data_IF_866557222501
#
_entry.id   IF_866557222501
#
_cell.length_a   1.000
_cell.length_b   1.000
_cell.length_c   1.000
_cell.angle_alpha   90.00
_cell.angle_beta   90.00
_cell.angle_gamma   90.00
#
_symmetry.space_group_name_H-M   'P 1'
#
loop_
_entity.id
_entity.type
_entity.pdbx_description
1 polymer ?
#
# COMPACT_ATOMS: atom_id res chain seq x y z
N UNK A 1 0.35 -1.91 0.63
CA UNK A 1 -0.70 -2.70 0.73
C UNK A 1 -1.80 -2.58 1.64
N UNK A 2 -2.86 -1.75 1.46
CA UNK A 2 -4.22 -2.02 2.32
C UNK A 2 -4.41 -3.60 2.18
N UNK A 3 -5.32 -3.64 3.91
CA UNK A 3 -5.86 -4.89 3.81
C UNK A 3 -6.63 -4.68 4.23
N UNK A 4 -8.22 -4.35 3.60
CA UNK A 4 -9.80 -4.31 3.73
C UNK A 4 -9.93 -5.86 4.46
N UNK A 5 -9.99 -6.38 5.33
CA UNK A 5 -10.08 -7.51 5.96
C UNK A 5 -11.56 -6.76 6.59
N UNK A 6 -12.55 -8.09 6.72
CA UNK A 6 -13.57 -7.91 7.19
C UNK A 6 -13.21 -7.49 9.34
N UNK A 7 -13.76 -6.53 9.46
CA UNK A 7 -13.37 -6.09 10.59
C UNK A 7 -14.48 -6.92 11.60
N UNK A 8 -13.10 -7.86 12.00
CA UNK A 8 -13.95 -8.15 13.80
C UNK A 8 -13.25 -7.59 14.51
N UNK A 9 -14.14 -6.59 15.37
CA UNK A 9 -14.07 -5.49 16.24
C UNK A 9 -13.83 -6.04 16.98
N UNK A 10 -12.33 -5.74 17.38
CA UNK A 10 -12.28 -5.82 18.79
C UNK A 10 -11.93 -4.89 19.94
N UNK A 11 -12.70 -4.23 20.24
CA UNK A 11 -12.68 -2.69 20.75
C UNK A 11 -11.86 -1.56 20.77
N UNK A 12 -11.56 -1.63 19.38
CA UNK A 12 -10.62 -0.04 18.90
C UNK A 12 -9.95 -0.19 17.87
N UNK A 13 -8.73 0.43 17.86
CA UNK A 13 -7.97 0.83 16.31
C UNK A 13 -7.33 -0.20 15.65
N UNK A 14 -7.37 -1.22 15.87
CA UNK A 14 -6.35 -2.46 14.72
C UNK A 14 -7.54 -3.43 14.77
N UNK A 15 -7.04 -3.91 13.43
CA UNK A 15 -7.43 -4.95 12.64
C UNK A 15 -6.43 -6.01 12.90
N UNK A 16 -7.06 -6.94 13.63
CA UNK A 16 -6.69 -8.71 13.97
C UNK A 16 -6.95 -9.23 12.81
N UNK A 17 -5.82 -9.93 11.89
CA UNK A 17 -6.19 -10.64 10.73
C UNK A 17 -5.83 -12.62 12.26
N UNK A 18 -6.64 -13.34 11.34
CA UNK A 18 -6.32 -14.91 11.81
C UNK A 18 -5.22 -15.63 11.03
N UNK A 19 -5.25 -16.86 11.07
CA UNK A 19 -4.32 -17.28 10.59
C UNK A 19 -4.52 -17.54 8.95
N UNK A 20 -5.87 -17.86 9.19
CA UNK A 20 -6.49 -18.46 7.51
C UNK A 20 -6.18 -16.93 6.66
N UNK A 21 -6.85 -16.21 7.29
CA UNK A 21 -6.75 -14.88 6.71
C UNK A 21 -5.23 -14.49 6.23
N UNK A 22 -4.44 -14.32 7.04
CA UNK A 22 -2.78 -14.44 7.02
C UNK A 22 -2.46 -15.24 6.32
N UNK A 23 -2.82 -16.36 5.78
CA UNK A 23 -2.64 -17.41 4.42
C UNK A 23 -3.10 -16.89 3.18
N UNK A 24 -3.78 -16.36 2.84
CA UNK A 24 -4.51 -16.16 2.21
C UNK A 24 -4.04 -14.70 1.44
N UNK A 25 -3.23 -13.87 2.25
CA UNK A 25 -2.59 -12.69 1.82
C UNK A 25 -1.69 -13.24 0.25
N UNK A 26 -1.80 -12.56 -0.26
CA UNK A 26 -0.86 -12.62 -1.58
C UNK A 26 0.49 -12.06 -1.13
N UNK A 27 1.51 -12.77 -0.95
CA UNK A 27 2.23 -12.13 0.04
C UNK A 27 3.56 -12.00 -1.04
N UNK A 28 4.56 -10.92 -0.88
CA UNK A 28 5.84 -10.95 -2.02
C UNK A 28 7.11 -12.37 -1.51
N UNK A 29 7.19 -13.30 -2.30
CA UNK A 29 8.21 -14.13 -2.55
C UNK A 29 9.61 -13.45 -2.54
N UNK A 30 9.95 -12.86 -1.17
CA UNK A 30 11.24 -12.09 -1.17
C UNK A 30 12.69 -13.37 -1.53
N UNK A 31 12.45 -14.61 -1.20
CA UNK A 31 13.23 -15.49 -1.48
C UNK A 31 13.16 -15.77 -3.36
N UNK A 32 13.23 -15.39 -3.94
CA UNK A 32 13.03 -15.29 -5.35
C UNK A 32 13.49 -13.62 -6.24
N UNK A 33 13.57 -12.93 -4.98
CA UNK A 33 14.45 -11.69 -5.51
C UNK A 33 16.02 -11.56 -5.54
N UNK A 34 16.71 -11.30 -6.45
CA UNK A 34 17.78 -11.00 -6.35
C UNK A 34 18.69 -10.38 -5.05
N UNK A 35 19.72 -10.40 -4.87
CA UNK A 35 20.33 -9.64 -3.86
C UNK A 35 20.64 -8.35 -3.86
N UNK A 36 20.64 -8.07 -5.55
CA UNK A 36 20.61 -6.45 -5.68
C UNK A 36 19.25 -5.97 -5.85
N UNK A 37 18.13 -6.63 -6.32
CA UNK A 37 16.84 -6.17 -5.42
C UNK A 37 16.47 -5.65 -4.68
N UNK A 38 16.85 -6.91 -4.18
CA UNK A 38 16.69 -6.50 -2.23
C UNK A 38 17.52 -5.21 -1.79
N UNK A 39 18.46 -5.02 -1.90
CA UNK A 39 19.16 -3.75 -2.00
C UNK A 39 18.78 -2.70 -1.82
N UNK A 40 17.84 -2.37 -3.67
CA UNK A 40 17.29 -1.63 -4.00
C UNK A 40 15.94 -0.88 -3.02
N UNK A 41 15.55 -2.49 -2.69
CA UNK A 41 14.06 -2.54 -2.10
C UNK A 41 14.43 -1.44 -0.43
N UNK A 42 15.13 -1.98 0.11
CA UNK A 42 15.98 -1.88 1.38
C UNK A 42 16.09 -0.04 1.47
N UNK A 43 16.94 0.11 0.50
CA UNK A 43 17.19 2.09 0.06
C UNK A 43 15.79 2.54 0.36
N UNK A 44 14.90 2.14 -0.82
CA UNK A 44 13.83 2.76 -1.04
C UNK A 44 13.10 2.85 0.58
N UNK A 45 13.38 1.46 1.34
CA UNK A 45 12.68 1.70 2.70
C UNK A 45 13.06 3.16 3.61
N UNK A 46 14.46 2.62 3.66
CA UNK A 46 14.77 3.98 4.69
C UNK A 46 14.99 4.89 3.72
N UNK A 47 14.96 5.16 2.75
CA UNK A 47 13.95 7.00 2.33
C UNK A 47 12.90 7.33 2.93
N UNK A 48 12.30 6.37 3.15
CA UNK A 48 10.60 6.54 3.63
C UNK A 48 10.46 6.30 4.96
N UNK A 49 11.56 5.85 5.73
CA UNK A 49 11.13 5.01 6.95
C UNK A 49 11.12 6.47 7.86
N UNK A 50 11.24 7.31 7.45
CA UNK A 50 11.30 8.41 8.70
C UNK A 50 10.03 9.76 8.25
N UNK A 51 9.74 9.88 7.09
CA UNK A 51 8.62 10.50 6.12
C UNK A 51 7.35 10.42 6.88
N UNK A 52 6.82 11.69 7.15
CA UNK A 52 5.67 11.35 7.86
C UNK A 52 4.66 11.27 6.10
N UNK A 53 3.51 10.10 6.44
CA UNK A 53 2.58 9.91 5.39
C UNK A 53 1.13 10.56 6.45
N UNK A 54 0.70 10.93 5.49
CA UNK A 54 -0.91 11.07 5.95
C UNK A 54 -1.73 10.47 6.80
N UNK A 55 -3.05 10.49 7.61
CA UNK A 55 -3.97 9.71 8.14
C UNK A 55 -4.45 8.44 6.68
N UNK A 56 -3.96 7.17 6.92
CA UNK A 56 -4.61 6.45 5.79
C UNK A 56 -5.77 7.41 4.77
N UNK A 57 -7.14 7.37 5.53
CA UNK A 57 -7.91 7.95 4.90
C UNK A 57 -7.86 8.90 3.82
N UNK A 58 -6.83 10.02 4.11
CA UNK A 58 -5.90 10.95 3.62
C UNK A 58 -4.64 10.72 2.36
N UNK A 59 -4.39 9.65 2.47
CA UNK A 59 -3.24 8.90 1.55
C UNK A 59 -3.85 8.76 0.27
N UNK A 60 -5.26 8.56 0.41
CA UNK A 60 -5.99 7.60 -1.23
C UNK A 60 -6.89 8.45 -1.90
N UNK A 61 -7.43 8.81 -3.06
CA UNK A 61 -8.36 9.68 -3.39
C UNK A 61 -8.67 10.66 -4.62
N UNK A 62 -9.13 11.69 -4.80
CA UNK A 62 -8.69 12.11 -6.04
C UNK A 62 -7.51 13.32 -6.13
N UNK A 63 -7.09 13.07 -4.56
CA UNK A 63 -5.77 14.15 -3.89
C UNK A 63 -5.38 13.46 -3.33
N UNK A 64 -4.37 12.35 -3.92
CA UNK A 64 -4.00 11.02 -2.32
C UNK A 64 -2.61 12.22 -1.99
N UNK A 65 -1.99 11.43 -1.08
CA UNK A 65 -0.63 11.53 -0.37
C UNK A 65 0.41 11.78 -1.91
N UNK A 66 1.60 12.81 -1.92
CA UNK A 66 2.38 12.88 -3.24
C UNK A 66 3.37 11.50 -2.18
N UNK A 67 3.84 11.49 -1.39
CA UNK A 67 4.85 10.60 -0.11
C UNK A 67 4.41 9.35 -0.79
N UNK A 68 2.90 9.25 -0.16
CA UNK A 68 2.63 7.93 -0.87
C UNK A 68 2.82 7.29 -1.78
N UNK A 69 2.13 7.96 -2.86
CA UNK A 69 2.25 8.01 -4.17
C UNK A 69 3.92 7.27 -4.68
N UNK A 70 4.98 8.55 -4.62
CA UNK A 70 6.31 8.08 -4.75
C UNK A 70 6.98 6.81 -4.54
N UNK A 71 6.76 6.49 -3.13
CA UNK A 71 6.96 5.36 -2.54
C UNK A 71 6.32 4.00 -3.60
N UNK A 72 4.76 4.08 -3.39
CA UNK A 72 4.37 2.65 -3.85
C UNK A 72 4.79 2.51 -5.53
N UNK A 73 5.03 3.91 -6.38
CA UNK A 73 6.13 3.83 -7.86
C UNK A 73 7.28 3.48 -7.97
N UNK A 74 8.30 3.95 -6.82
CA UNK A 74 9.82 3.41 -7.18
C UNK A 74 9.61 2.00 -6.27
N UNK A 75 8.23 1.53 -5.32
CA UNK A 75 8.65 0.34 -4.91
C UNK A 75 8.43 -0.67 -6.23
N UNK A 76 7.21 0.05 -6.99
CA UNK A 76 6.94 -1.44 -8.39
C UNK A 76 7.95 -1.25 -9.55
N UNK A 77 8.63 -0.18 -9.83
CA UNK A 77 9.74 0.12 -10.94
C UNK A 77 11.21 -1.08 -9.75
N UNK A 78 11.43 -1.16 -8.76
CA UNK A 78 12.09 -1.93 -8.00
C UNK A 78 12.04 -3.65 -8.29
N UNK A 79 10.56 -3.99 -8.12
CA UNK A 79 9.37 -5.18 -8.02
C UNK A 79 9.54 -5.17 -9.76
N UNK A 80 9.74 -4.54 -10.86
CA UNK A 80 9.58 -4.79 -11.73
C UNK A 80 10.15 -3.66 -12.93
N UNK A 81 11.44 -3.76 -12.88
CA UNK A 81 12.14 -2.57 -13.85
C UNK A 81 11.81 -2.33 -15.45
N UNK A 82 11.40 -3.51 -15.93
CA UNK A 82 10.24 -3.40 -17.18
C UNK A 82 8.94 -2.65 -17.34
N UNK A 83 8.80 -1.96 -16.37
CA UNK A 83 6.90 -1.76 -16.60
C UNK A 83 7.40 -0.06 -16.39
N UNK A 84 6.17 0.66 -17.17
CA UNK A 84 6.58 2.05 -17.80
C UNK A 84 5.94 2.31 -16.73
N UNK A 85 7.12 3.55 -16.04
CA UNK A 85 6.29 4.14 -15.12
C UNK A 85 5.37 5.44 -14.86
N UNK A 86 5.00 5.84 -16.62
CA UNK A 86 3.92 6.86 -16.40
C UNK A 86 2.60 6.23 -16.42
N UNK A 87 2.47 4.93 -17.28
CA UNK A 87 1.38 4.00 -17.02
C UNK A 87 0.69 3.70 -15.71
N UNK A 88 2.35 3.13 -14.92
CA UNK A 88 1.88 2.78 -13.71
C UNK A 88 1.43 3.90 -12.84
N UNK A 89 2.38 5.10 -13.04
CA UNK A 89 1.87 6.26 -12.18
C UNK A 89 -0.02 6.69 -12.08
N UNK A 90 -0.46 6.76 -13.37
CA UNK A 90 -1.63 6.85 -13.89
C UNK A 90 -2.76 5.25 -13.82
N UNK A 91 -2.20 4.18 -13.21
CA UNK A 91 -2.74 3.36 -12.87
C UNK A 91 -3.39 3.17 -11.62
N UNK A 92 -1.60 3.67 -10.67
CA UNK A 92 -1.68 3.80 -9.35
C UNK A 92 -2.58 5.25 -8.87
N UNK A 93 -3.13 6.17 -9.15
CA UNK A 93 -3.83 7.41 -9.08
C UNK A 93 -5.49 6.48 -9.23
N UNK A 94 -5.17 6.33 -10.53
CA UNK A 94 -6.49 5.48 -10.74
C UNK A 94 -7.34 4.04 -9.09
N UNK A 95 -6.09 3.35 -9.17
CA UNK A 95 -6.57 2.70 -7.85
C UNK A 95 -6.57 3.81 -6.43
N UNK A 96 -5.62 4.40 -6.51
CA UNK A 96 -5.97 4.86 -5.19
C UNK A 96 -7.55 5.87 -5.27
N UNK A 97 -7.92 6.26 -6.39
CA UNK A 97 -9.25 6.92 -6.08
C UNK A 97 -10.58 6.20 -5.74
N UNK A 98 -10.26 4.88 -6.26
CA UNK A 98 -11.10 3.37 -5.84
C UNK A 98 -11.01 2.84 -4.27
N UNK A 99 -10.02 3.14 -3.97
CA UNK A 99 -9.18 2.71 -2.33
C UNK A 99 -9.57 4.07 -1.13
N UNK A 100 -10.29 5.37 -2.18
CA UNK A 100 -10.60 6.63 -1.36
C UNK A 100 -12.03 6.06 -1.21
N UNK A 101 -12.60 6.09 -2.18
CA UNK A 101 -13.91 6.21 -2.12
C UNK A 101 -14.47 4.48 -1.12
N UNK A 102 -13.44 3.60 -1.13
CA UNK A 102 -13.89 2.22 -0.50
C UNK A 102 -13.78 2.90 0.75
N UNK A 103 -12.49 3.19 1.48
CA UNK A 103 -12.30 3.55 2.89
C UNK A 103 -12.83 4.30 3.21
N UNK A 104 -13.81 5.98 2.69
CA UNK A 104 -14.29 6.59 3.24
C UNK A 104 -15.98 5.69 3.01
N UNK A 105 -16.47 4.91 2.08
CA UNK A 105 -17.90 4.71 2.82
C UNK A 105 -17.32 3.49 3.87
N UNK A 106 -16.24 2.69 3.93
CA UNK A 106 -16.02 2.30 5.08
C UNK A 106 -16.38 2.41 6.71
N UNK A 107 -15.21 3.81 6.67
CA UNK A 107 -15.36 4.76 7.95
C UNK A 107 -16.90 5.19 7.92
N UNK A 108 -17.32 5.75 6.98
CA UNK A 108 -18.97 6.49 7.27
C UNK A 108 -19.88 5.83 8.06
N UNK A 109 -19.95 3.77 7.36
CA UNK A 109 -20.42 3.12 7.57
C UNK A 109 -20.69 3.04 9.37
N UNK A 110 -19.46 2.97 9.90
CA UNK A 110 -19.54 2.93 11.39
C UNK A 110 -19.29 4.50 11.79
N UNK A 111 -19.72 5.71 11.44
CA UNK A 111 -20.30 6.89 12.54
C UNK A 111 -21.88 6.83 12.93
#
# INVERSE_FOLDING_TARGET
MIILANREETEGALTRLNIGQWRALPILDVSKLSNNRLSVIAGIFDNYANTEFKRIPEQYGDNPDPTRLGFDLEFLMALDPGINEGKSKQCLIELYRRLGIALRTWIDKDA
#
